data_IF_361429320412
#
_entry.id   IF_361429320412
#
_cell.length_a   1.000
_cell.length_b   1.000
_cell.length_c   1.000
_cell.angle_alpha   90.00
_cell.angle_beta   90.00
_cell.angle_gamma   90.00
#
_symmetry.space_group_name_H-M   'P 1'
#
loop_
_entity.id
_entity.type
_entity.pdbx_description
1 polymer ?
#
# COMPACT_ATOMS: atom_id res chain seq x y z
N UNK A 1 39.70 26.53 10.25
CA UNK A 1 39.39 25.62 11.44
C UNK A 1 40.37 24.76 11.60
N UNK A 2 40.61 24.30 12.68
CA UNK A 2 41.43 23.31 13.12
C UNK A 2 41.06 21.66 13.04
N UNK A 3 42.45 21.14 12.26
CA UNK A 3 41.73 19.55 12.07
C UNK A 3 41.79 19.47 13.62
N UNK A 4 42.82 19.51 14.62
CA UNK A 4 42.99 18.95 15.67
C UNK A 4 41.57 19.05 16.34
N UNK A 5 40.53 20.09 16.09
CA UNK A 5 39.24 20.25 17.22
C UNK A 5 38.22 19.25 16.46
N UNK A 6 38.72 18.84 15.13
CA UNK A 6 37.95 17.59 14.98
C UNK A 6 37.60 16.29 15.15
N UNK A 7 39.53 15.98 15.51
CA UNK A 7 39.24 14.46 15.96
C UNK A 7 39.11 14.41 17.82
N UNK A 8 38.83 15.68 17.92
CA UNK A 8 38.66 15.92 20.06
C UNK A 8 37.42 15.70 20.20
N UNK A 9 36.36 15.71 18.82
CA UNK A 9 34.81 15.79 18.80
C UNK A 9 34.29 14.51 18.72
N UNK A 10 35.12 13.82 17.68
CA UNK A 10 35.15 12.39 17.20
C UNK A 10 35.42 11.60 18.46
N UNK A 11 36.18 11.54 19.11
CA UNK A 11 36.48 10.76 20.45
C UNK A 11 35.77 10.94 21.68
N UNK A 12 34.69 12.16 21.77
CA UNK A 12 33.88 12.20 22.45
C UNK A 12 32.58 11.23 22.12
N UNK A 13 32.22 10.93 21.06
CA UNK A 13 31.16 10.38 20.77
C UNK A 13 31.26 9.11 20.91
N UNK A 14 31.97 8.13 21.04
CA UNK A 14 32.09 6.98 21.34
C UNK A 14 32.27 6.71 23.19
N UNK A 15 31.62 7.41 23.52
CA UNK A 15 31.46 7.15 25.31
C UNK A 15 30.28 6.26 25.11
N UNK A 16 30.47 4.91 25.43
CA UNK A 16 29.36 3.95 25.07
C UNK A 16 28.50 3.86 25.73
N UNK A 17 27.32 3.78 24.92
CA UNK A 17 25.81 3.18 25.30
C UNK A 17 26.16 1.34 25.83
N UNK A 18 26.84 1.76 27.13
CA UNK A 18 26.41 0.57 27.50
C UNK A 18 25.29 0.29 28.06
N UNK A 19 24.51 -0.90 27.54
CA UNK A 19 23.19 -1.41 27.71
C UNK A 19 23.37 -1.66 28.68
N UNK A 20 22.25 -1.45 29.77
CA UNK A 20 22.12 -1.77 31.16
C UNK A 20 21.77 -3.32 31.44
N UNK A 21 22.26 -4.03 32.38
CA UNK A 21 22.31 -5.33 32.08
C UNK A 21 20.87 -5.93 32.13
N UNK A 22 20.65 -7.08 31.23
CA UNK A 22 19.14 -7.46 31.40
C UNK A 22 19.11 -8.70 33.14
N UNK A 23 18.75 -7.43 34.24
CA UNK A 23 18.09 -8.81 34.90
C UNK A 23 18.10 -7.40 36.52
N UNK A 24 16.78 -7.64 36.47
CA UNK A 24 16.52 -7.07 38.30
C UNK A 24 15.62 -5.83 37.56
N UNK A 25 14.45 -5.19 37.08
CA UNK A 25 13.93 -3.77 37.49
C UNK A 25 12.72 -3.99 37.88
N UNK A 26 12.35 -3.78 39.16
CA UNK A 26 11.05 -3.74 40.09
C UNK A 26 10.96 -1.71 39.75
N UNK A 27 11.83 -1.58 38.26
CA UNK A 27 11.52 0.25 39.04
C UNK A 27 9.91 0.65 39.01
N UNK A 28 9.73 1.58 39.85
CA UNK A 28 8.24 1.99 40.01
C UNK A 28 7.91 2.33 38.28
N UNK A 29 6.69 2.03 37.74
CA UNK A 29 6.44 3.06 36.51
C UNK A 29 6.60 4.30 36.50
N UNK A 30 7.23 4.49 35.46
CA UNK A 30 7.04 6.03 34.95
C UNK A 30 6.16 6.75 34.68
N UNK A 31 5.31 8.11 35.28
CA UNK A 31 4.31 8.57 35.42
C UNK A 31 3.66 9.29 34.34
N UNK A 32 4.09 9.02 33.18
CA UNK A 32 3.94 8.80 31.66
C UNK A 32 3.41 7.58 31.47
N UNK A 33 3.78 6.53 31.68
CA UNK A 33 3.17 5.27 31.36
C UNK A 33 1.88 5.03 32.24
N UNK A 34 1.75 5.35 33.59
CA UNK A 34 0.60 5.16 34.45
C UNK A 34 -0.44 6.19 33.43
N UNK A 35 -0.53 7.50 33.04
CA UNK A 35 -1.21 8.61 32.55
C UNK A 35 -1.61 7.72 31.26
N UNK A 36 -1.00 7.14 30.80
CA UNK A 36 -1.32 6.38 29.36
C UNK A 36 -1.80 5.01 29.83
N UNK A 37 -1.89 4.25 30.71
CA UNK A 37 -2.56 3.46 31.28
C UNK A 37 -4.03 3.82 31.94
N UNK A 38 -4.08 4.88 32.41
CA UNK A 38 -5.31 5.80 32.62
C UNK A 38 -6.62 5.74 31.86
N UNK A 39 -5.74 6.63 30.47
CA UNK A 39 -6.22 6.29 29.75
C UNK A 39 -6.96 5.44 29.13
N UNK A 40 -6.17 4.49 28.47
CA UNK A 40 -6.69 3.03 28.18
C UNK A 40 -8.18 2.34 28.91
N UNK A 41 -7.99 2.47 30.76
CA UNK A 41 -8.99 2.34 31.50
C UNK A 41 -9.86 3.13 31.40
N UNK A 42 -10.34 3.67 30.36
CA UNK A 42 -11.40 5.07 29.83
C UNK A 42 -12.30 4.52 28.91
N UNK A 43 -11.72 3.34 28.42
CA UNK A 43 -12.02 2.77 26.53
C UNK A 43 -13.07 1.83 27.06
N UNK A 44 -14.40 1.73 27.12
CA UNK A 44 -15.43 0.80 27.32
C UNK A 44 -15.37 -0.22 26.34
N UNK A 45 -14.70 -0.49 25.44
CA UNK A 45 -14.85 -1.29 24.61
C UNK A 45 -13.55 -2.47 24.74
N UNK A 46 -13.78 -3.52 25.39
CA UNK A 46 -13.04 -4.32 25.88
C UNK A 46 -11.84 -4.79 24.71
N UNK A 47 -11.80 -5.00 23.35
CA UNK A 47 -10.89 -5.30 22.87
C UNK A 47 -9.82 -4.02 22.41
N UNK A 48 -10.78 -2.64 22.14
CA UNK A 48 -10.14 -1.55 21.71
C UNK A 48 -9.26 -1.28 23.33
N UNK A 49 -9.34 -1.39 24.83
CA UNK A 49 -8.56 -1.10 26.28
C UNK A 49 -7.81 -1.96 25.99
N UNK A 50 -7.92 -3.09 25.39
CA UNK A 50 -6.66 -4.76 24.95
C UNK A 50 -5.81 -3.71 24.07
N UNK A 51 -5.96 -2.98 23.42
CA UNK A 51 -5.23 -2.91 22.03
C UNK A 51 -4.45 -1.68 22.23
N UNK A 52 -4.95 -1.07 23.43
CA UNK A 52 -4.08 -0.03 23.91
C UNK A 52 -2.97 -0.50 24.98
N UNK A 53 -3.34 -1.28 26.08
CA UNK A 53 -2.52 -1.76 27.05
C UNK A 53 -1.65 -2.31 26.19
N UNK A 54 -2.01 -3.03 25.00
CA UNK A 54 -0.50 -3.66 24.42
C UNK A 54 0.53 -2.83 24.08
N UNK A 55 -0.07 -1.48 23.21
CA UNK A 55 0.97 -0.79 22.63
C UNK A 55 1.67 0.24 23.78
N UNK A 56 1.04 0.54 24.81
CA UNK A 56 1.53 1.46 25.92
C UNK A 56 2.79 0.46 26.24
N UNK A 57 2.42 -1.22 26.65
CA UNK A 57 3.51 -1.98 27.01
C UNK A 57 4.10 -2.44 26.29
N UNK A 58 4.08 -2.41 24.95
CA UNK A 58 5.13 -2.29 24.24
C UNK A 58 6.21 -0.98 23.86
N UNK A 59 5.63 0.08 23.70
CA UNK A 59 6.25 1.09 24.12
C UNK A 59 7.12 1.39 25.20
N UNK A 60 6.63 1.18 26.40
CA UNK A 60 7.51 0.99 27.44
C UNK A 60 8.50 0.20 27.45
N UNK A 61 8.43 -1.16 27.17
CA UNK A 61 9.15 -2.39 27.04
C UNK A 61 8.94 -3.17 28.14
N UNK A 62 7.87 -3.11 28.55
CA UNK A 62 7.19 -3.49 30.15
C UNK A 62 6.72 -4.41 30.49
N UNK A 63 6.78 -6.11 30.36
CA UNK A 63 6.49 -7.35 30.31
C UNK A 63 5.32 -7.35 31.22
N UNK A 64 5.09 -6.82 32.56
CA UNK A 64 4.27 -6.61 33.58
C UNK A 64 3.16 -5.88 33.15
N UNK A 65 3.00 -5.10 32.19
CA UNK A 65 2.22 -4.25 31.85
C UNK A 65 1.30 -5.42 31.08
N UNK A 66 1.99 -5.85 29.90
CA UNK A 66 0.90 -7.40 29.34
C UNK A 66 0.27 -8.41 30.81
N UNK A 67 0.87 -8.14 31.46
CA UNK A 67 -0.39 -8.83 32.77
C UNK A 67 -1.21 -8.32 33.19
N UNK A 68 -1.53 -7.33 32.78
CA UNK A 68 -2.78 -6.41 33.32
C UNK A 68 -4.00 -6.74 31.83
N UNK A 69 -3.97 -7.48 30.75
CA UNK A 69 -4.84 -8.23 29.96
C UNK A 69 -5.33 -9.61 31.05
N UNK A 70 -6.04 -9.22 31.86
CA UNK A 70 -6.94 -10.65 32.59
C UNK A 70 -8.21 -10.73 32.04
N UNK A 71 -8.61 -12.23 31.97
CA UNK A 71 -9.90 -12.81 32.29
C UNK A 71 -10.70 -13.06 31.50
N UNK A 72 -9.91 -13.23 29.36
CA UNK A 72 -11.19 -13.59 28.49
C UNK A 72 -11.07 -14.72 27.63
N UNK A 73 -11.52 -15.43 27.30
CA UNK A 73 -10.31 -15.81 26.08
C UNK A 73 -9.77 -15.56 24.63
N UNK A 74 -10.51 -14.07 24.54
CA UNK A 74 -10.08 -13.32 23.39
C UNK A 74 -8.38 -12.52 23.93
N UNK A 75 -8.60 -12.33 25.77
CA UNK A 75 -7.52 -11.54 26.56
C UNK A 75 -6.10 -12.56 26.04
N UNK A 76 -6.41 -13.89 26.53
CA UNK A 76 -5.13 -14.94 26.64
C UNK A 76 -4.27 -14.98 25.41
N UNK A 77 -4.99 -14.42 24.19
CA UNK A 77 -4.29 -14.30 23.06
C UNK A 77 -3.71 -13.01 22.94
N UNK A 78 -4.48 -11.94 23.10
CA UNK A 78 -3.75 -10.29 23.30
C UNK A 78 -2.38 -10.18 24.07
N UNK A 79 -2.86 -10.84 25.01
CA UNK A 79 -1.32 -11.32 25.99
C UNK A 79 0.11 -11.45 25.72
N UNK A 80 -0.44 -12.65 24.68
CA UNK A 80 0.76 -13.79 24.10
C UNK A 80 1.34 -12.37 22.88
N UNK A 81 0.11 -11.77 22.38
CA UNK A 81 0.89 -11.08 21.19
C UNK A 81 1.77 -9.59 22.05
N UNK A 82 0.91 -9.41 22.97
CA UNK A 82 1.82 -8.48 23.84
C UNK A 82 3.12 -8.52 23.98
N UNK A 83 3.12 -9.88 24.77
CA UNK A 83 4.56 -10.55 24.89
C UNK A 83 5.54 -10.78 23.97
N UNK A 84 5.08 -11.03 22.71
CA UNK A 84 5.97 -11.21 21.32
C UNK A 84 5.88 -10.06 20.79
N UNK A 85 5.48 -8.89 20.88
CA UNK A 85 5.72 -7.91 19.93
C UNK A 85 7.44 -7.23 21.06
N UNK A 86 7.18 -7.65 22.32
CA UNK A 86 8.44 -7.08 23.42
C UNK A 86 9.06 -8.19 22.99
N UNK A 87 9.28 -9.08 22.89
CA UNK A 87 10.06 -10.11 22.81
C UNK A 87 11.05 -10.49 21.23
N UNK A 88 10.19 -9.85 20.35
CA UNK A 88 10.20 -9.61 18.74
C UNK A 88 11.48 -7.96 18.72
N UNK A 89 11.07 -7.05 19.53
CA UNK A 89 11.44 -5.47 19.67
C UNK A 89 12.87 -5.94 20.19
N UNK A 90 13.04 -7.08 21.37
CA UNK A 90 14.58 -7.09 22.33
C UNK A 90 14.85 -7.66 21.43
N UNK A 91 14.62 -8.81 20.69
CA UNK A 91 15.35 -10.23 19.88
C UNK A 91 15.80 -11.14 20.72
N UNK A 92 15.03 -11.41 21.84
CA UNK A 92 14.90 -12.44 22.51
C UNK A 92 14.25 -13.64 22.45
N UNK A 93 14.68 -14.35 21.97
CA UNK A 93 14.09 -15.99 21.59
C UNK A 93 13.86 -16.66 22.52
N UNK A 94 14.22 -16.67 24.06
CA UNK A 94 13.35 -17.23 24.85
C UNK A 94 12.41 -17.49 25.37
N UNK A 95 11.81 -15.69 25.49
CA UNK A 95 10.71 -15.25 25.54
C UNK A 95 9.72 -15.47 24.43
N UNK A 96 9.94 -15.61 22.88
CA UNK A 96 9.41 -15.89 22.09
C UNK A 96 9.34 -17.57 22.45
N UNK A 97 9.89 -18.68 22.82
CA UNK A 97 9.52 -19.99 23.11
C UNK A 97 8.72 -19.75 24.10
N UNK A 98 8.81 -19.19 25.09
CA UNK A 98 7.85 -19.22 26.31
C UNK A 98 6.82 -18.99 26.52
N UNK A 99 5.93 -18.34 25.19
CA UNK A 99 4.91 -17.95 24.36
C UNK A 99 3.97 -19.39 24.32
N UNK A 100 2.95 -19.81 24.30
CA UNK A 100 1.50 -20.45 24.40
C UNK A 100 1.20 -20.95 22.95
N UNK A 101 0.68 -19.53 22.43
CA UNK A 101 0.40 -19.59 21.08
C UNK A 101 0.84 -19.76 19.85
N UNK A 102 0.97 -20.39 19.38
CA UNK A 102 1.15 -20.51 17.63
C UNK A 102 1.37 -19.20 16.70
N UNK A 103 0.62 -18.47 16.72
CA UNK A 103 0.25 -17.09 16.44
C UNK A 103 1.53 -15.90 17.23
N UNK A 104 1.31 -15.91 18.58
CA UNK A 104 2.45 -15.29 19.31
C UNK A 104 3.70 -15.39 19.06
N UNK A 105 4.27 -17.26 18.92
CA UNK A 105 5.23 -17.48 18.97
C UNK A 105 6.02 -17.12 17.30
N UNK A 106 5.01 -17.12 16.54
CA UNK A 106 5.31 -16.80 14.83
C UNK A 106 5.63 -14.93 14.71
N UNK A 107 4.72 -14.21 15.15
CA UNK A 107 5.11 -12.95 15.33
C UNK A 107 6.30 -12.39 16.19
N UNK A 108 6.78 -12.96 17.39
CA UNK A 108 7.88 -12.98 18.42
C UNK A 108 9.26 -13.10 17.09
N UNK A 109 9.34 -14.21 16.89
CA UNK A 109 10.20 -14.79 15.90
C UNK A 109 10.42 -14.32 14.98
N UNK A 110 9.67 -13.65 14.50
CA UNK A 110 9.77 -12.73 13.36
C UNK A 110 10.35 -11.38 13.60
N UNK A 111 9.69 -10.87 14.82
CA UNK A 111 10.13 -9.18 15.25
C UNK A 111 11.65 -9.60 15.87
N UNK A 112 12.17 -10.81 16.15
CA UNK A 112 13.29 -11.28 16.96
C UNK A 112 14.31 -11.02 15.23
N UNK A 113 13.59 -11.91 14.83
CA UNK A 113 14.49 -11.80 13.05
C UNK A 113 14.82 -10.34 12.40
N UNK A 114 13.86 -9.65 12.34
CA UNK A 114 13.77 -8.20 11.71
C UNK A 114 15.19 -7.14 13.30
N UNK A 115 15.07 -7.21 14.12
CA UNK A 115 16.00 -6.40 15.20
C UNK A 115 16.97 -7.12 15.20
N UNK A 116 17.52 -8.28 15.20
CA UNK A 116 18.66 -8.95 15.09
C UNK A 116 19.81 -9.00 13.16
N UNK A 117 18.40 -8.68 12.73
CA UNK A 117 18.50 -8.69 10.81
C UNK A 117 19.37 -10.50 10.50
N UNK A 118 18.93 -11.52 11.71
CA UNK A 118 19.61 -12.64 11.52
C UNK A 118 18.24 -13.53 10.79
N UNK A 119 17.89 -13.47 9.45
CA UNK A 119 16.71 -14.45 9.51
C UNK A 119 16.48 -15.90 9.56
N UNK A 120 17.52 -16.53 9.58
CA UNK A 120 17.74 -17.96 9.89
C UNK A 120 17.20 -18.20 10.88
N UNK A 121 17.10 -17.46 11.96
CA UNK A 121 16.24 -17.43 12.95
C UNK A 121 14.66 -17.93 12.92
N UNK A 122 14.11 -17.63 11.34
CA UNK A 122 13.09 -17.93 10.82
C UNK A 122 12.69 -19.38 10.64
N UNK A 123 14.11 -20.46 10.51
CA UNK A 123 14.34 -21.77 10.16
C UNK A 123 13.57 -22.67 11.25
N UNK A 124 13.80 -21.90 12.89
CA UNK A 124 12.71 -22.33 14.19
C UNK A 124 10.92 -22.33 13.65
N UNK A 125 10.50 -22.45 13.12
CA UNK A 125 9.35 -22.00 12.71
C UNK A 125 9.01 -23.45 12.25
N UNK A 126 9.58 -24.28 11.75
CA UNK A 126 9.32 -25.24 10.73
C UNK A 126 9.22 -25.16 9.19
N UNK A 127 8.93 -26.42 8.40
CA UNK A 127 9.28 -26.17 7.18
C UNK A 127 7.73 -25.93 6.14
N UNK A 128 7.03 -25.14 7.20
CA UNK A 128 5.77 -25.20 6.45
C UNK A 128 5.00 -23.44 7.39
N UNK A 129 5.85 -23.07 7.98
CA UNK A 129 5.18 -21.58 8.67
C UNK A 129 6.38 -20.91 8.00
N UNK A 130 5.48 -20.22 7.20
CA UNK A 130 6.16 -18.38 6.45
C UNK A 130 6.64 -17.85 7.60
N UNK A 131 7.91 -17.08 7.75
CA UNK A 131 8.28 -15.96 8.19
C UNK A 131 7.49 -14.76 7.29
N UNK A 132 6.49 -14.54 8.36
CA UNK A 132 5.11 -13.55 7.52
C UNK A 132 5.85 -12.25 6.72
N UNK A 133 4.91 -12.44 5.55
CA UNK A 133 5.25 -10.44 5.34
C UNK A 133 6.35 -9.58 5.43
N UNK A 134 5.84 -9.37 7.25
CA UNK A 134 7.32 -8.27 7.83
C UNK A 134 8.10 -8.54 7.48
N UNK A 135 8.80 -10.10 7.42
CA UNK A 135 9.85 -10.57 7.30
C UNK A 135 10.81 -9.96 5.93
N UNK A 136 9.66 -10.59 5.08
CA UNK A 136 10.10 -10.15 3.55
C UNK A 136 10.10 -8.30 3.49
N UNK A 137 9.53 -7.64 4.19
CA UNK A 137 9.48 -6.40 3.79
C UNK A 137 10.59 -5.42 4.71
N UNK A 138 11.46 -6.13 5.96
CA UNK A 138 12.23 -5.75 6.41
C UNK A 138 13.35 -6.35 5.21
N UNK A 139 13.26 -7.09 4.78
CA UNK A 139 14.46 -7.50 4.37
C UNK A 139 14.84 -6.78 2.52
N UNK A 140 13.46 -6.73 2.03
CA UNK A 140 13.81 -5.43 1.31
C UNK A 140 13.98 -3.99 1.25
N UNK A 141 13.60 -3.49 2.44
CA UNK A 141 14.31 -2.66 3.15
C UNK A 141 15.48 -2.52 3.51
N UNK A 142 15.89 -3.62 3.86
CA UNK A 142 17.63 -3.71 4.12
C UNK A 142 17.73 -3.77 2.46
N UNK A 143 17.57 -4.52 1.81
CA UNK A 143 18.44 -5.09 0.28
C UNK A 143 18.40 -3.77 -0.08
N UNK A 144 17.17 -3.00 -0.11
CA UNK A 144 17.15 -1.34 -0.90
C UNK A 144 18.02 -0.70 -0.45
N UNK A 145 18.22 -0.74 0.52
CA UNK A 145 19.16 0.88 1.64
C UNK A 145 20.39 0.29 1.29
N UNK A 146 21.08 -0.94 1.65
CA UNK A 146 22.24 -1.47 1.76
C UNK A 146 22.73 -1.44 0.08
N UNK A 147 21.65 -1.62 -0.66
CA UNK A 147 22.16 -1.71 -2.28
C UNK A 147 22.82 -3.71 -2.22
N UNK A 148 22.49 -4.24 -1.55
CA UNK A 148 23.07 -5.58 -1.09
C UNK A 148 22.24 -6.61 -1.56
N UNK A 149 22.40 -7.29 -3.18
CA UNK A 149 21.62 -8.48 -3.58
C UNK A 149 21.46 -9.21 -2.90
N UNK A 150 22.72 -10.09 -2.25
CA UNK A 150 23.17 -10.85 -1.59
C UNK A 150 21.78 -11.09 -0.39
N UNK A 151 21.42 -9.81 0.29
CA UNK A 151 19.80 -9.37 0.79
C UNK A 151 18.85 -10.53 0.66
N UNK A 152 18.62 -10.20 -0.74
CA UNK A 152 17.47 -10.83 -1.83
C UNK A 152 17.31 -11.77 -1.72
N UNK A 153 18.87 -12.79 -1.63
CA UNK A 153 18.52 -14.32 -2.09
C UNK A 153 18.03 -15.00 -0.65
N UNK A 154 18.13 -14.47 0.54
CA UNK A 154 16.99 -14.53 1.59
C UNK A 154 16.08 -14.44 1.99
N UNK A 155 14.91 -13.93 0.52
CA UNK A 155 13.91 -13.81 0.54
C UNK A 155 13.34 -15.40 0.41
N UNK A 156 12.42 -16.08 1.14
CA UNK A 156 11.61 -17.30 0.97
C UNK A 156 10.65 -17.37 -0.44
N UNK A 157 9.87 -16.02 -0.33
CA UNK A 157 8.95 -16.14 -1.70
C UNK A 157 9.48 -15.79 -2.88
N UNK A 158 9.53 -17.22 -3.58
CA UNK A 158 10.27 -16.97 -4.84
C UNK A 158 9.90 -14.95 -6.10
N UNK A 159 9.06 -14.79 -5.66
CA UNK A 159 8.32 -13.61 -6.13
C UNK A 159 9.01 -12.34 -5.45
N UNK A 160 8.59 -12.68 -4.25
CA UNK A 160 9.47 -11.18 -3.45
C UNK A 160 10.81 -11.44 -3.67
N UNK A 161 11.67 -12.23 -3.63
CA UNK A 161 13.13 -12.37 -4.13
C UNK A 161 13.27 -11.72 -5.63
N UNK A 162 12.79 -11.92 -6.31
CA UNK A 162 12.66 -11.70 -7.87
C UNK A 162 12.40 -10.52 -8.09
N UNK A 163 11.26 -10.04 -7.71
CA UNK A 163 11.03 -8.10 -6.90
C UNK A 163 12.53 -7.30 -6.22
N UNK A 164 12.83 -7.93 -5.12
CA UNK A 164 13.97 -7.70 -4.49
C UNK A 164 15.04 -7.16 -5.08
N UNK A 165 15.83 -8.49 -5.64
CA UNK A 165 16.28 -8.41 -7.38
C UNK A 165 16.64 -7.34 -8.22
N UNK A 166 15.19 -7.30 -8.49
CA UNK A 166 14.79 -6.48 -9.59
C UNK A 166 14.94 -4.75 -8.93
N UNK A 167 14.67 -4.30 -7.98
CA UNK A 167 14.56 -3.21 -7.31
C UNK A 167 16.61 -2.80 -7.15
N UNK A 168 16.89 -3.61 -6.26
CA UNK A 168 18.41 -3.04 -5.98
C UNK A 168 19.63 -3.24 -7.73
N UNK A 169 19.38 -4.14 -8.26
CA UNK A 169 19.56 -3.96 -9.49
C UNK A 169 19.40 -2.79 -10.50
N UNK A 170 18.00 -2.44 -10.44
CA UNK A 170 17.67 -1.06 -11.16
C UNK A 170 18.80 0.48 -10.61
N UNK A 171 18.74 0.10 -9.12
CA UNK A 171 19.38 1.18 -8.12
C UNK A 171 20.45 1.07 -8.18
N UNK A 172 21.32 0.04 -8.36
CA UNK A 172 22.70 -0.21 -7.82
C UNK A 172 23.09 0.05 -9.88
N UNK A 173 22.66 -0.21 -10.68
CA UNK A 173 23.00 -0.21 -12.11
C UNK A 173 23.60 -1.22 -12.91
N UNK A 174 23.18 -2.39 -12.38
CA UNK A 174 23.63 -3.40 -12.69
C UNK A 174 22.78 -4.56 -13.24
N UNK A 175 23.00 -4.94 -15.02
CA UNK A 175 22.06 -5.29 -15.87
C UNK A 175 21.88 -6.69 -15.73
N UNK A 176 22.38 -7.44 -15.33
CA UNK A 176 23.16 -8.92 -14.49
C UNK A 176 21.68 -9.18 -14.09
N UNK A 177 21.52 -8.56 -12.87
CA UNK A 177 20.09 -9.22 -11.80
C UNK A 177 18.91 -8.82 -12.28
N UNK A 178 18.95 -7.50 -13.32
CA UNK A 178 17.73 -7.62 -14.57
C UNK A 178 17.16 -8.72 -14.97
N UNK A 179 18.47 -9.56 -15.40
CA UNK A 179 18.40 -11.01 -16.52
C UNK A 179 17.81 -12.08 -15.53
N UNK A 180 18.13 -11.88 -14.17
CA UNK A 180 18.03 -12.93 -13.65
C UNK A 180 16.53 -13.04 -13.40
N UNK A 181 15.74 -11.99 -13.34
CA UNK A 181 13.98 -11.63 -13.24
C UNK A 181 13.85 -12.87 -14.41
N UNK A 182 13.53 -13.47 -14.73
CA UNK A 182 12.83 -14.09 -15.18
C UNK A 182 12.26 -15.54 -15.63
N UNK A 183 10.84 -15.67 -16.22
CA UNK A 183 10.38 -16.94 -15.52
C UNK A 183 11.04 -18.56 -16.32
N UNK A 184 12.14 -18.70 -17.16
CA UNK A 184 12.94 -19.69 -17.82
C UNK A 184 13.51 -20.07 -17.03
N UNK A 185 14.27 -18.58 -16.31
CA UNK A 185 14.98 -19.30 -14.77
C UNK A 185 14.15 -19.60 -13.03
N UNK A 186 13.03 -19.63 -12.76
CA UNK A 186 12.18 -19.79 -12.08
C UNK A 186 10.70 -19.90 -12.37
N UNK A 187 10.60 -21.28 -12.92
CA UNK A 187 9.70 -22.00 -13.35
C UNK A 187 8.85 -22.21 -12.13
N UNK A 188 8.99 -22.69 -10.92
CA UNK A 188 8.32 -22.63 -9.85
C UNK A 188 7.71 -21.51 -9.59
N UNK A 189 8.08 -19.98 -9.42
CA UNK A 189 7.85 -19.25 -9.00
C UNK A 189 6.06 -18.60 -9.63
N UNK A 190 5.69 -18.86 -10.64
CA UNK A 190 4.52 -18.22 -10.85
C UNK A 190 4.19 -19.65 -12.20
N UNK A 191 2.43 -19.79 -11.82
CA UNK A 191 1.57 -20.52 -12.26
C UNK A 191 0.83 -20.00 -13.74
N UNK A 192 0.13 -19.13 -12.83
CA UNK A 192 -0.51 -18.29 -13.29
C UNK A 192 0.00 -16.98 -14.56
N UNK A 193 -0.36 -17.06 -15.35
CA UNK A 193 -0.48 -15.37 -16.57
C UNK A 193 -0.46 -14.43 -15.96
N UNK A 194 -1.41 -14.24 -14.65
CA UNK A 194 -0.87 -12.76 -13.77
C UNK A 194 0.33 -12.49 -13.14
N UNK A 195 0.61 -14.01 -12.81
CA UNK A 195 2.01 -13.86 -11.81
C UNK A 195 2.98 -13.32 -12.67
N UNK A 196 2.73 -14.23 -14.27
CA UNK A 196 4.15 -14.17 -15.38
C UNK A 196 4.38 -12.53 -15.68
N UNK A 197 2.90 -12.27 -16.03
CA UNK A 197 2.85 -10.21 -16.51
C UNK A 197 3.45 -10.11 -15.12
N UNK A 198 3.68 -10.03 -13.78
CA UNK A 198 4.39 -9.25 -13.09
C UNK A 198 5.25 -9.19 -13.12
N UNK A 199 6.08 -10.40 -12.91
CA UNK A 199 7.76 -10.90 -13.00
C UNK A 199 8.51 -9.93 -14.81
N UNK A 200 7.29 -10.12 -15.87
CA UNK A 200 8.26 -9.15 -16.72
C UNK A 200 7.78 -7.93 -16.27
N UNK A 201 6.91 -7.03 -15.81
CA UNK A 201 7.22 -5.92 -15.59
C UNK A 201 7.96 -5.93 -14.07
N UNK A 202 8.37 -6.03 -13.21
CA UNK A 202 9.51 -6.23 -12.53
C UNK A 202 10.67 -5.92 -13.49
N UNK A 203 11.45 -7.19 -14.43
CA UNK A 203 12.36 -7.11 -14.94
C UNK A 203 12.32 -5.70 -16.12
N UNK A 204 11.21 -5.56 -16.99
CA UNK A 204 10.92 -4.53 -17.51
C UNK A 204 11.51 -2.64 -16.74
N UNK A 205 10.72 -2.81 -15.65
CA UNK A 205 10.90 -1.83 -14.87
C UNK A 205 12.78 -1.59 -14.04
N UNK A 206 13.03 -2.95 -14.11
CA UNK A 206 14.99 -2.95 -13.69
C UNK A 206 15.34 -2.60 -14.23
N UNK A 207 15.32 -2.59 -15.97
CA UNK A 207 15.99 -2.28 -16.76
C UNK A 207 16.01 -1.09 -17.30
N UNK A 208 14.47 -0.05 -17.31
CA UNK A 208 14.46 0.95 -17.36
C UNK A 208 15.30 1.76 -16.24
N UNK A 209 15.31 1.44 -14.70
CA UNK A 209 15.78 2.10 -13.83
C UNK A 209 17.45 1.99 -13.98
N UNK A 210 18.05 0.64 -14.59
CA UNK A 210 19.41 0.75 -14.95
C UNK A 210 19.99 1.80 -15.94
N UNK A 211 18.95 1.63 -17.51
CA UNK A 211 19.33 2.87 -18.08
C UNK A 211 19.44 4.38 -17.96
N UNK A 212 18.12 4.68 -16.65
CA UNK A 212 18.15 5.35 -15.88
C UNK A 212 19.73 6.13 -15.53
N UNK A 213 20.20 4.97 -14.88
CA UNK A 213 21.35 5.06 -13.61
C UNK A 213 22.35 5.12 -14.64
N UNK A 214 22.63 4.15 -15.95
CA UNK A 214 23.68 4.31 -16.31
C UNK A 214 24.06 5.24 -18.13
N UNK A 215 22.67 5.67 -18.04
CA UNK A 215 22.59 5.85 -19.67
C UNK A 215 23.42 5.36 -20.71
N UNK A 216 23.23 3.93 -20.83
CA UNK A 216 23.54 3.27 -21.66
C UNK A 216 22.12 2.93 -22.20
N UNK A 217 22.30 3.20 -23.57
CA UNK A 217 21.25 3.05 -24.56
C UNK A 217 21.76 1.75 -24.95
N UNK A 218 22.29 0.87 -24.95
CA UNK A 218 22.71 -0.53 -25.63
C UNK A 218 22.00 -1.49 -24.78
N UNK A 219 21.57 -1.24 -23.69
CA UNK A 219 20.67 -2.09 -23.14
C UNK A 219 19.26 -2.14 -23.29
N UNK A 220 19.13 -1.07 -24.18
CA UNK A 220 17.49 -1.03 -25.25
C UNK A 220 17.60 -2.48 -25.98
N UNK A 221 18.49 -2.79 -26.17
CA UNK A 221 18.64 -4.12 -27.38
C UNK A 221 17.83 -5.25 -26.48
N UNK A 222 17.87 -5.14 -24.95
CA UNK A 222 17.10 -6.33 -24.29
C UNK A 222 15.65 -6.31 -24.24
N UNK A 223 14.90 -5.10 -24.50
CA UNK A 223 13.24 -4.86 -24.89
C UNK A 223 13.20 -6.18 -26.10
N UNK A 224 12.13 -6.49 -25.99
CA UNK A 224 11.06 -7.39 -27.18
C UNK A 224 10.08 -6.41 -27.82
N UNK A 225 9.91 -5.64 -27.13
CA UNK A 225 8.83 -5.04 -28.66
C UNK A 225 9.27 -3.68 -28.77
N UNK A 226 9.38 -3.55 -30.42
CA UNK A 226 9.92 -1.89 -30.58
C UNK A 226 9.29 -0.59 -29.94
N UNK A 227 7.92 -0.54 -28.99
CA UNK A 227 7.85 0.25 -28.11
C UNK A 227 8.16 0.25 -27.00
N UNK A 228 8.58 -0.91 -26.10
CA UNK A 228 9.64 -0.87 -25.41
C UNK A 228 11.08 -0.03 -25.53
N UNK A 229 11.21 -1.03 -26.32
CA UNK A 229 12.57 -0.21 -26.75
C UNK A 229 13.09 1.30 -27.22
N UNK A 230 12.24 1.74 -27.92
CA UNK A 230 11.55 3.01 -28.12
C UNK A 230 11.80 4.24 -26.91
N UNK A 231 10.81 3.28 -25.91
CA UNK A 231 10.81 3.92 -24.58
C UNK A 231 12.08 3.84 -23.65
N UNK A 232 13.20 2.78 -23.92
CA UNK A 232 14.24 2.94 -23.33
C UNK A 232 14.97 3.49 -24.11
N UNK A 233 15.35 3.83 -25.57
CA UNK A 233 16.20 4.78 -26.17
C UNK A 233 15.91 6.17 -25.43
N UNK A 234 14.90 6.57 -25.35
CA UNK A 234 14.45 8.32 -24.84
C UNK A 234 14.40 8.33 -23.43
N UNK A 235 14.19 7.20 -22.38
CA UNK A 235 14.91 7.42 -21.04
C UNK A 235 16.55 7.36 -21.00
N UNK A 236 17.11 6.99 -21.68
CA UNK A 236 18.56 6.96 -21.82
C UNK A 236 19.08 8.21 -22.65
N UNK A 237 18.48 9.01 -23.13
CA UNK A 237 18.89 10.40 -23.65
C UNK A 237 18.12 11.49 -23.11
N UNK A 238 16.72 11.30 -22.37
CA UNK A 238 16.00 12.64 -21.39
C UNK A 238 15.69 12.09 -20.13
N UNK A 239 16.28 10.95 -19.57
CA UNK A 239 15.60 10.38 -18.35
C UNK A 239 14.07 9.59 -18.57
N UNK A 240 13.51 9.15 -17.43
CA UNK A 240 12.25 7.88 -17.19
C UNK A 240 10.92 8.80 -16.62
N UNK A 241 11.90 10.31 -15.77
CA UNK A 241 10.66 10.99 -15.24
C UNK A 241 10.00 12.07 -16.66
N UNK A 242 10.92 12.12 -17.59
CA UNK A 242 10.71 13.32 -18.18
C UNK A 242 9.77 12.21 -19.30
N UNK A 243 10.53 11.57 -19.81
CA UNK A 243 9.24 10.68 -20.80
C UNK A 243 8.17 10.43 -20.48
N UNK A 244 8.09 9.98 -19.11
CA UNK A 244 6.88 9.35 -18.60
C UNK A 244 5.85 11.28 -18.62
N UNK A 245 5.94 12.32 -18.14
CA UNK A 245 6.06 12.96 -17.83
C UNK A 245 5.26 13.65 -19.20
N UNK A 246 6.15 13.72 -20.52
CA UNK A 246 5.68 13.61 -22.02
C UNK A 246 4.69 12.88 -22.35
N UNK A 247 4.43 11.55 -21.81
CA UNK A 247 3.31 10.55 -21.99
C UNK A 247 2.18 10.93 -21.81
N UNK A 248 2.02 11.38 -20.56
CA UNK A 248 0.98 11.69 -19.12
C UNK A 248 0.51 13.27 -20.05
N UNK A 249 1.51 14.44 -20.37
CA UNK A 249 0.68 15.13 -21.01
C UNK A 249 0.23 14.80 -22.42
N UNK A 250 0.94 14.41 -23.46
CA UNK A 250 0.36 13.93 -24.95
C UNK A 250 -1.08 13.07 -24.39
N UNK A 251 -1.14 12.06 -23.28
CA UNK A 251 -2.74 11.21 -23.02
C UNK A 251 -3.89 12.30 -23.01
N UNK A 252 -3.24 13.43 -21.82
CA UNK A 252 -3.93 14.35 -20.96
C UNK A 252 -4.78 15.22 -22.10
N UNK A 253 -3.71 15.84 -22.68
CA UNK A 253 -4.01 16.63 -24.00
C UNK A 253 -4.94 16.23 -25.20
N UNK A 254 -4.30 14.93 -25.51
CA UNK A 254 -4.88 14.14 -26.78
C UNK A 254 -6.61 13.74 -26.38
N UNK A 255 -6.66 13.54 -25.18
CA UNK A 255 -7.76 13.17 -24.34
C UNK A 255 -8.78 14.54 -24.22
N UNK A 256 -8.42 15.38 -23.99
CA UNK A 256 -9.07 16.63 -23.53
C UNK A 256 -10.16 17.39 -24.68
N UNK A 257 -8.78 17.15 -25.85
CA UNK A 257 -9.17 17.51 -27.09
C UNK A 257 -9.85 16.78 -28.02
N UNK A 258 -10.14 15.25 -28.18
CA UNK A 258 -11.11 14.37 -27.95
C UNK A 258 -12.66 14.67 -27.50
N UNK A 259 -12.39 14.82 -26.22
CA UNK A 259 -13.80 15.37 -25.26
C UNK A 259 -14.24 16.71 -25.40
N UNK A 260 -13.87 17.51 -25.98
CA UNK A 260 -13.80 18.84 -26.33
C UNK A 260 -14.71 18.40 -27.70
N UNK A 261 -13.53 18.45 -28.64
CA UNK A 261 -14.23 18.10 -30.15
C UNK A 261 -15.64 17.33 -30.47
N UNK A 262 -15.58 16.60 -29.39
CA UNK A 262 -16.70 15.05 -29.15
C UNK A 262 -16.37 14.26 -30.42
N UNK A 263 -15.11 13.92 -30.55
CA UNK A 263 -14.52 13.00 -31.67
C UNK A 263 -14.27 11.97 -30.97
N UNK A 264 -14.89 10.54 -31.50
CA UNK A 264 -13.48 9.44 -30.97
C UNK A 264 -12.38 9.09 -31.70
N UNK A 265 -12.16 9.72 -32.86
CA UNK A 265 -11.07 9.41 -33.73
C UNK A 265 -9.82 10.12 -33.69
N UNK A 266 -10.20 10.94 -32.32
CA UNK A 266 -8.65 11.45 -31.90
C UNK A 266 -7.78 10.76 -30.84
N UNK A 267 -8.62 9.57 -30.05
CA UNK A 267 -8.27 8.89 -29.38
C UNK A 267 -7.64 7.58 -29.73
N UNK A 268 -7.54 7.69 -31.65
CA UNK A 268 -7.13 6.61 -32.12
C UNK A 268 -5.68 6.84 -32.40
N UNK A 269 -5.18 8.30 -32.25
CA UNK A 269 -3.97 8.56 -32.23
C UNK A 269 -3.01 8.45 -30.79
N UNK A 270 -3.63 7.70 -29.74
CA UNK A 270 -2.98 7.05 -28.70
C UNK A 270 -2.42 6.30 -29.21
N UNK A 271 -1.12 5.91 -28.33
CA UNK A 271 -0.29 4.23 -28.75
C UNK A 271 -1.26 3.28 -28.31
N UNK A 272 -0.70 1.97 -29.68
CA UNK A 272 -1.81 1.15 -29.77
C UNK A 272 -1.26 0.09 -28.93
N UNK A 273 -0.51 0.02 -28.05
CA UNK A 273 0.48 -0.43 -27.25
C UNK A 273 -0.69 -1.33 -25.96
N UNK A 274 -0.97 -2.43 -26.33
CA UNK A 274 -1.42 -3.08 -25.29
C UNK A 274 -1.72 -2.69 -24.10
N UNK A 275 -0.51 -2.73 -23.46
CA UNK A 275 -0.15 -2.16 -21.85
C UNK A 275 -1.05 -0.56 -22.03
N UNK A 276 -1.03 0.00 -23.09
CA UNK A 276 -1.55 0.88 -22.97
C UNK A 276 -3.43 1.43 -23.64
N UNK A 277 -3.82 0.38 -23.67
CA UNK A 277 -4.63 0.35 -24.44
C UNK A 277 -5.94 1.30 -23.17
N UNK A 278 -5.63 0.70 -21.93
CA UNK A 278 -6.89 1.65 -20.81
C UNK A 278 -6.80 3.13 -21.40
N UNK A 279 -5.64 4.08 -21.64
CA UNK A 279 -5.82 5.37 -22.28
C UNK A 279 -6.57 5.41 -23.32
N UNK A 280 -6.62 4.85 -24.47
CA UNK A 280 -7.54 4.80 -25.25
C UNK A 280 -9.03 4.76 -24.92
N UNK A 281 -9.13 3.70 -23.97
CA UNK A 281 -10.56 3.62 -23.53
C UNK A 281 -11.08 4.44 -22.85
N UNK A 282 -10.27 5.35 -21.79
CA UNK A 282 -10.66 6.26 -21.06
C UNK A 282 -10.84 7.44 -22.03
N UNK A 283 -9.87 7.56 -22.54
CA UNK A 283 -10.32 8.57 -24.18
C UNK A 283 -11.60 8.21 -24.69
N UNK A 284 -11.60 7.18 -25.02
CA UNK A 284 -13.48 6.90 -25.93
C UNK A 284 -14.37 7.33 -24.53
N UNK A 285 -14.17 6.78 -23.20
CA UNK A 285 -15.15 6.84 -22.37
C UNK A 285 -15.48 8.53 -22.08
N UNK A 286 -14.37 9.32 -22.26
CA UNK A 286 -14.89 10.62 -21.63
C UNK A 286 -15.54 11.08 -23.02
N UNK A 287 -15.00 10.98 -24.77
CA UNK A 287 -16.10 11.36 -25.66
C UNK A 287 -17.20 10.70 -25.31
N UNK A 288 -17.62 9.50 -24.97
CA UNK A 288 -18.93 8.98 -24.76
C UNK A 288 -19.58 9.79 -23.86
N UNK A 289 -19.26 10.06 -22.78
CA UNK A 289 -19.70 10.87 -21.74
C UNK A 289 -20.48 12.50 -22.51
N UNK A 290 -19.19 12.79 -22.93
CA UNK A 290 -19.32 14.54 -23.64
C UNK A 290 -20.58 14.29 -24.96
N UNK A 291 -20.49 13.86 -25.51
CA UNK A 291 -21.55 13.03 -26.83
C UNK A 291 -22.70 12.75 -26.49
N UNK A 292 -23.11 11.74 -24.50
CA UNK A 292 -24.01 11.15 -23.87
C UNK A 292 -24.19 10.13 -25.14
N UNK A 293 -23.23 9.69 -25.40
CA UNK A 293 -23.74 8.40 -26.23
C UNK A 293 -22.92 7.38 -25.58
N UNK A 294 -23.92 6.25 -25.13
CA UNK A 294 -23.87 5.05 -24.72
C UNK A 294 -22.89 4.20 -25.69
N UNK A 295 -23.43 4.26 -26.86
CA UNK A 295 -22.74 2.61 -27.83
C UNK A 295 -21.30 3.45 -27.75
N UNK A 296 -20.77 3.88 -27.36
CA UNK A 296 -19.36 4.53 -27.56
C UNK A 296 -18.52 3.60 -26.13
N UNK A 297 -19.53 3.46 -25.54
CA UNK A 297 -18.69 2.51 -24.59
C UNK A 297 -18.56 0.98 -24.28
N UNK A 298 -18.79 0.76 -25.81
CA UNK A 298 -19.25 -1.01 -26.08
C UNK A 298 -17.97 -1.48 -26.43
N UNK A 299 -17.22 -2.39 -25.91
CA UNK A 299 -16.46 -3.30 -26.05
C UNK A 299 -14.58 -2.44 -25.22
N UNK A 300 -14.85 -1.68 -24.01
CA UNK A 300 -14.12 -1.27 -23.40
C UNK A 300 -14.00 -2.10 -22.46
N UNK A 301 -12.17 -1.64 -21.70
CA UNK A 301 -11.80 -2.64 -20.49
C UNK A 301 -12.94 -2.23 -19.42
N UNK A 302 -13.41 -0.75 -19.27
CA UNK A 302 -14.02 -0.35 -18.65
C UNK A 302 -16.00 -0.04 -18.99
N UNK A 303 -16.05 -0.72 -19.70
CA UNK A 303 -17.40 -0.81 -20.60
C UNK A 303 -18.81 -0.19 -19.14
N UNK A 304 -18.63 -1.14 -18.36
CA UNK A 304 -19.55 -0.42 -17.38
C UNK A 304 -19.69 0.88 -16.34
N UNK A 305 -18.00 0.95 -16.39
CA UNK A 305 -17.90 2.57 -15.75
C UNK A 305 -18.27 3.12 -16.39
N UNK A 306 -18.07 3.53 -17.98
CA UNK A 306 -18.08 4.19 -19.34
C UNK A 306 -19.74 4.32 -18.80
N UNK A 307 -20.85 3.54 -19.09
CA UNK A 307 -22.31 3.07 -19.43
C UNK A 307 -22.83 4.17 -18.02
N UNK A 308 -22.11 3.82 -16.67
CA UNK A 308 -22.28 4.88 -15.58
C UNK A 308 -22.40 6.13 -15.86
N UNK A 309 -21.50 6.60 -16.12
CA UNK A 309 -20.92 7.85 -16.27
C UNK A 309 -22.06 8.66 -17.41
N UNK A 310 -21.97 7.69 -18.55
CA UNK A 310 -23.00 8.24 -19.88
C UNK A 310 -24.28 8.98 -19.11
N UNK A 311 -24.52 7.68 -18.01
CA UNK A 311 -26.05 7.91 -17.42
C UNK A 311 -26.02 8.70 -16.52
N UNK A 312 -25.40 9.02 -15.83
CA UNK A 312 -24.77 10.22 -14.83
C UNK A 312 -24.68 11.44 -15.69
N UNK A 313 -24.06 11.43 -16.81
CA UNK A 313 -24.29 12.80 -17.53
C UNK A 313 -25.32 13.39 -18.42
N UNK A 314 -26.17 12.08 -19.00
CA UNK A 314 -27.85 11.90 -18.87
C UNK A 314 -28.84 12.69 -18.17
N UNK A 315 -28.37 12.27 -17.04
CA UNK A 315 -29.12 12.60 -15.25
C UNK A 315 -30.12 11.85 -16.08
N UNK A 316 -30.23 9.86 -16.10
CA UNK A 316 -30.75 9.16 -16.60
C UNK A 316 -30.71 8.12 -15.33
N UNK A 317 -31.95 8.12 -14.44
CA UNK A 317 -31.87 6.94 -13.40
C UNK A 317 -31.90 5.77 -13.91
N UNK A 318 -33.03 5.53 -15.06
CA UNK A 318 -33.34 3.94 -15.54
C UNK A 318 -32.44 3.46 -16.16
N UNK A 319 -31.52 4.19 -16.65
CA UNK A 319 -29.67 4.13 -17.84
C UNK A 319 -29.28 3.02 -16.61
N UNK A 320 -29.16 4.01 -15.16
CA UNK A 320 -28.36 3.61 -14.12
C UNK A 320 -28.88 1.99 -13.62
N UNK A 321 -30.05 1.61 -13.72
CA UNK A 321 -30.53 0.55 -13.50
C UNK A 321 -30.40 -0.55 -14.27
N UNK A 322 -30.08 -0.48 -15.39
CA UNK A 322 -29.64 -0.98 -16.49
C UNK A 322 -28.40 -2.05 -16.65
N UNK A 323 -27.75 -1.01 -15.76
CA UNK A 323 -25.87 -1.45 -15.29
C UNK A 323 -25.70 -2.15 -13.95
N UNK A 324 -24.69 -2.89 -13.92
CA UNK A 324 -23.78 -4.08 -12.86
C UNK A 324 -23.65 -2.53 -12.05
N UNK A 325 -23.23 -2.14 -11.96
CA UNK A 325 -22.87 -0.43 -11.52
C UNK A 325 -23.73 0.64 -10.40
N UNK A 326 -25.23 -0.29 -10.93
CA UNK A 326 -26.41 0.83 -10.53
C UNK A 326 -26.47 1.70 -9.21
N UNK A 327 -25.53 1.08 -8.21
CA UNK A 327 -25.22 1.92 -7.22
C UNK A 327 -24.18 2.80 -7.18
N UNK A 328 -23.31 2.93 -7.76
CA UNK A 328 -22.31 3.71 -8.00
C UNK A 328 -22.76 5.40 -9.04
N UNK A 329 -23.34 4.55 -10.27
CA UNK A 329 -24.49 5.30 -10.98
C UNK A 329 -25.40 6.41 -10.23
N UNK A 330 -26.15 5.71 -9.44
CA UNK A 330 -27.36 6.36 -8.75
C UNK A 330 -26.91 7.48 -8.03
N UNK A 331 -25.85 6.71 -6.69
CA UNK A 331 -25.23 7.71 -5.75
C UNK A 331 -24.30 8.66 -6.80
N UNK A 332 -23.78 8.58 -7.90
CA UNK A 332 -23.09 9.92 -8.62
C UNK A 332 -24.42 10.94 -8.89
N UNK A 333 -25.39 10.38 -9.24
CA UNK A 333 -26.74 10.86 -9.88
C UNK A 333 -27.34 11.72 -8.71
N UNK A 334 -27.85 11.09 -7.23
CA UNK A 334 -27.85 11.79 -6.23
C UNK A 334 -26.95 12.84 -5.68
N UNK A 335 -25.99 12.72 -5.92
CA UNK A 335 -24.72 13.84 -5.23
C UNK A 335 -24.89 14.69 -6.50
N UNK A 336 -25.09 14.88 -7.48
CA UNK A 336 -24.54 16.06 -8.60
C UNK A 336 -26.33 16.57 -8.26
N UNK A 337 -27.82 15.79 -8.34
CA UNK A 337 -28.80 16.74 -8.00
C UNK A 337 -28.77 17.22 -6.48
N UNK A 338 -27.97 16.89 -5.67
CA UNK A 338 -28.42 16.72 -3.90
C UNK A 338 -29.72 16.42 -3.43
N UNK A 339 -30.00 15.26 -4.60
CA UNK A 339 -31.32 14.49 -4.02
C UNK A 339 -31.08 13.34 -3.33
N UNK A 340 -31.67 13.41 -1.43
CA UNK A 340 -31.33 12.18 -0.53
C UNK A 340 -32.47 11.41 -1.08
N UNK A 341 -33.89 11.64 -2.17
CA UNK A 341 -34.82 10.77 -2.28
C UNK A 341 -34.11 9.47 -3.19
N UNK A 342 -33.28 10.00 -4.24
CA UNK A 342 -32.26 8.76 -4.72
C UNK A 342 -31.72 7.80 -4.34
N UNK A 343 -30.88 8.32 -3.25
CA UNK A 343 -29.91 7.67 -1.81
C UNK A 343 -30.92 6.55 -1.20
N UNK A 344 -32.38 6.80 -0.82
CA UNK A 344 -33.24 6.17 -0.16
C UNK A 344 -33.30 4.54 -0.53
N UNK A 345 -32.91 4.50 -2.54
CA UNK A 345 -33.23 3.21 -3.30
C UNK A 345 -31.86 2.94 -3.06
N UNK A 346 -30.93 3.20 -2.93
CA UNK A 346 -29.86 1.84 -2.67
C UNK A 346 -29.48 1.06 -1.00
N UNK A 347 -28.78 0.46 -1.65
CA UNK A 347 -29.14 -0.69 -0.24
C UNK A 347 -27.92 -0.10 0.87
N UNK A 348 -27.46 1.00 1.01
CA UNK A 348 -26.80 1.84 2.17
C UNK A 348 -27.21 3.11 1.42
N UNK A 349 -28.22 3.50 2.23
CA UNK A 349 -28.60 5.15 1.90
C UNK A 349 -27.77 6.14 2.48
N UNK A 350 -27.22 6.00 3.54
CA UNK A 350 -26.63 6.38 4.48
C UNK A 350 -25.18 7.38 4.50
N UNK A 351 -24.20 6.31 3.42
CA UNK A 351 -23.23 6.90 2.76
C UNK A 351 -23.47 7.62 1.90
N UNK A 352 -24.82 7.31 0.97
CA UNK A 352 -25.11 8.43 -0.33
C UNK A 352 -25.21 9.54 0.36
N UNK A 353 -26.09 9.76 1.32
CA UNK A 353 -26.83 10.92 2.25
C UNK A 353 -25.58 11.87 2.82
N UNK A 354 -24.57 11.11 3.65
CA UNK A 354 -23.61 11.67 4.05
C UNK A 354 -22.56 12.37 2.95
N UNK A 355 -22.71 11.93 1.59
CA UNK A 355 -21.71 12.70 0.53
C UNK A 355 -22.21 13.41 -0.09
N UNK A 356 -23.97 13.36 -0.18
CA UNK A 356 -24.41 15.10 -0.24
C UNK A 356 -24.40 16.31 0.70
N UNK A 357 -24.23 15.66 1.87
CA UNK A 357 -24.16 16.14 2.91
C UNK A 357 -22.56 17.64 2.94
N UNK A 358 -21.53 16.73 2.51
CA UNK A 358 -20.57 17.01 2.48
C UNK A 358 -20.32 17.95 1.34
N UNK A 359 -20.98 17.19 -0.09
CA UNK A 359 -20.43 18.51 -1.59
C UNK A 359 -21.71 19.73 -0.98
N UNK A 360 -23.20 19.74 -0.75
CA UNK A 360 -23.62 20.49 -0.22
C UNK A 360 -23.69 21.33 0.78
N UNK A 361 -22.34 21.03 1.32
CA UNK A 361 -22.19 21.64 3.18
C UNK A 361 -23.32 22.45 3.63
N UNK A 362 -24.67 21.14 3.50
CA UNK A 362 -25.85 21.25 4.15
C UNK A 362 -26.55 20.46 5.04
N UNK A 363 -26.41 20.98 6.37
CA UNK A 363 -26.13 20.51 7.91
C UNK A 363 -27.76 19.73 8.48
N UNK A 364 -28.91 20.64 7.33
CA UNK A 364 -29.86 20.12 7.50
C UNK A 364 -30.20 18.29 7.21
N UNK A 365 -29.65 17.53 6.28
CA UNK A 365 -29.54 16.68 5.69
C UNK A 365 -29.20 15.69 6.92
N UNK A 366 -28.39 15.87 7.90
CA UNK A 366 -28.12 14.61 8.71
C UNK A 366 -29.40 14.52 9.43
N UNK A 367 -30.44 15.03 9.44
CA UNK A 367 -31.81 14.69 10.18
C UNK A 367 -32.08 13.05 9.20
N UNK A 368 -31.66 13.08 7.94
CA UNK A 368 -32.22 11.97 6.86
C UNK A 368 -31.44 10.84 6.97
N UNK A 369 -30.38 10.89 7.98
CA UNK A 369 -29.53 9.74 8.21
C UNK A 369 -30.58 8.49 8.96
N UNK A 370 -30.20 6.89 8.99
CA UNK A 370 -31.53 6.27 9.14
C UNK A 370 -30.95 6.23 11.08
N UNK A 371 -29.67 6.74 11.31
CA UNK A 371 -29.35 6.00 12.81
C UNK A 371 -29.36 7.71 13.70
N UNK A 372 -29.57 7.49 14.92
CA UNK A 372 -29.41 8.55 16.16
C UNK A 372 -28.19 8.70 16.09
N UNK A 373 -27.05 7.60 16.29
CA UNK A 373 -25.80 7.65 16.20
C UNK A 373 -24.95 8.55 15.17
N UNK A 374 -25.31 8.21 13.59
CA UNK A 374 -25.20 8.46 12.70
C UNK A 374 -25.43 9.99 12.26
N UNK A 375 -26.93 10.56 12.69
CA UNK A 375 -27.29 11.77 13.04
C UNK A 375 -26.25 13.02 13.66
N UNK A 376 -26.10 12.34 14.98
CA UNK A 376 -25.61 12.78 16.16
C UNK A 376 -24.15 13.12 15.97
N UNK A 377 -23.46 11.90 15.11
CA UNK A 377 -22.16 12.36 14.59
C UNK A 377 -21.69 13.32 13.68
N UNK A 378 -22.87 13.21 12.54
CA UNK A 378 -22.92 14.40 11.45
C UNK A 378 -23.24 15.84 11.83
N UNK A 379 -23.75 15.76 12.65
CA UNK A 379 -23.76 17.30 13.76
C UNK A 379 -22.40 17.80 14.00
N UNK A 380 -22.05 16.92 15.03
CA UNK A 380 -20.56 16.88 16.16
C UNK A 380 -19.72 17.26 14.79
N UNK A 381 -19.55 16.78 13.49
CA UNK A 381 -18.40 17.07 12.58
C UNK A 381 -18.65 18.46 12.15
N UNK A 382 -19.54 19.48 11.83
CA UNK A 382 -19.65 20.79 11.67
C UNK A 382 -20.10 21.90 12.67
N UNK A 383 -20.16 21.03 14.06
CA UNK A 383 -20.04 22.09 15.14
C UNK A 383 -18.41 22.29 15.57
N UNK A 384 -17.32 21.54 15.17
CA UNK A 384 -16.21 21.79 15.21
C UNK A 384 -15.49 22.64 14.00
N UNK A 385 -16.20 23.00 12.96
CA UNK A 385 -15.50 23.85 11.74
C UNK A 385 -15.81 25.18 11.88
#
# INVERSE_FOLDING_TARGET
>A
MNRMLLLLIIALLFVGCTSPPLGQSNTALNSDVESALAECNTIDQELNRSICITNVAVEADNMQICDLLTDSFFVSIRKDQCLAEIGGKRGDLKMCNALTSQSGIQTCIQGVAVTLRDYSVCEKLGSGSYCSSGVTDALLEDANRTQNIEICNKIISEVYKLQCIAIVSGQTGTLEGCKEVTLEKHPTACQDDLCKARLDGFRINCMFAVVEKTKDATICENFTTPTQKQVCLDTAQKGYQTTLDSLWSTIQTTTAQAEQAKDEKICETLPKNPELAMFRDICISRVAVAKKDANLCKGLNQEETCFSDVAVAKDDLEACKATTEKERCMKKIAITRMDPAICKQLENPDLCIIAIIINAQNTALCDELSTQEAVQSCKDLYQNQ
#
